data_IF_500513409939
#
_entry.id   IF_500513409939
#
_cell.length_a   1.000
_cell.length_b   1.000
_cell.length_c   1.000
_cell.angle_alpha   90.00
_cell.angle_beta   90.00
_cell.angle_gamma   90.00
#
_symmetry.space_group_name_H-M   'P 1'
#
loop_
_entity.id
_entity.type
_entity.pdbx_description
1 polymer ?
#
# COMPACT_ATOMS: atom_id res chain seq x y z
N UNK A 1 39.89 -34.64 -12.23
CA UNK A 1 39.04 -33.32 -12.14
C UNK A 1 37.40 -33.15 -11.70
N UNK A 2 36.92 -33.14 -10.85
CA UNK A 2 35.91 -33.45 -10.37
C UNK A 2 35.22 -32.11 -10.03
N UNK A 3 34.47 -31.07 -11.51
CA UNK A 3 33.40 -29.87 -11.24
C UNK A 3 32.34 -30.11 -10.31
N UNK A 4 32.22 -30.33 -9.24
CA UNK A 4 30.81 -31.10 -8.38
C UNK A 4 30.43 -29.77 -8.55
N UNK A 5 29.36 -30.13 -8.77
CA UNK A 5 27.54 -29.07 -8.46
C UNK A 5 27.43 -28.19 -8.06
N UNK A 6 28.61 -27.11 -7.82
CA UNK A 6 27.75 -26.14 -7.09
C UNK A 6 26.60 -24.98 -7.08
N UNK A 7 26.38 -25.27 -8.71
CA UNK A 7 25.54 -24.26 -9.02
C UNK A 7 24.08 -24.96 -8.58
N UNK A 8 23.94 -26.37 -8.70
CA UNK A 8 22.45 -27.06 -8.12
C UNK A 8 22.21 -26.63 -6.79
N UNK A 9 23.31 -26.59 -6.32
CA UNK A 9 23.19 -26.39 -4.21
C UNK A 9 22.94 -25.24 -4.20
N UNK A 10 23.41 -24.09 -5.12
CA UNK A 10 23.25 -22.61 -4.74
C UNK A 10 21.81 -22.29 -5.34
N UNK A 11 21.11 -23.23 -6.14
CA UNK A 11 20.16 -22.51 -7.05
C UNK A 11 18.88 -23.27 -6.09
N UNK A 12 19.11 -24.29 -5.18
CA UNK A 12 18.19 -25.01 -4.23
C UNK A 12 18.10 -24.46 -2.57
N UNK A 13 19.30 -23.65 -2.51
CA UNK A 13 19.16 -22.73 -1.32
C UNK A 13 18.37 -21.18 -1.84
N UNK A 14 18.83 -20.95 -2.65
CA UNK A 14 18.24 -19.90 -3.19
C UNK A 14 16.57 -19.73 -3.44
N UNK A 15 16.22 -21.05 -4.12
CA UNK A 15 14.88 -21.33 -4.08
C UNK A 15 14.16 -21.71 -2.40
N UNK A 16 14.60 -22.27 -1.66
CA UNK A 16 14.54 -21.90 -0.26
C UNK A 16 14.18 -20.86 0.48
N UNK A 17 15.20 -19.79 0.48
CA UNK A 17 15.12 -18.63 0.94
C UNK A 17 13.99 -17.36 -0.05
N UNK A 18 14.31 -17.71 -1.23
CA UNK A 18 12.35 -17.23 -1.69
C UNK A 18 11.30 -17.75 -1.34
N UNK A 19 11.42 -19.31 -0.95
CA UNK A 19 10.02 -19.62 -0.32
C UNK A 19 9.81 -19.33 0.61
N UNK A 20 10.94 -19.45 1.78
CA UNK A 20 10.66 -18.81 3.21
C UNK A 20 10.02 -17.14 3.10
N UNK A 21 10.72 -16.46 2.29
CA UNK A 21 10.07 -15.41 2.27
C UNK A 21 8.65 -15.04 1.66
N UNK A 22 8.45 -15.92 0.75
CA UNK A 22 7.13 -15.71 0.48
C UNK A 22 6.12 -16.57 1.41
N UNK A 23 6.70 -17.44 2.15
CA UNK A 23 5.61 -18.06 3.44
C UNK A 23 5.67 -16.90 4.32
N UNK A 24 6.70 -15.97 4.69
CA UNK A 24 6.40 -14.95 5.72
C UNK A 24 5.61 -13.98 5.49
N UNK A 25 5.77 -14.10 4.42
CA UNK A 25 4.98 -12.32 3.56
C UNK A 25 3.60 -12.77 3.33
N UNK A 26 3.33 -14.64 3.24
CA UNK A 26 1.63 -14.92 3.14
C UNK A 26 1.37 -15.18 4.34
N UNK A 27 1.85 -15.24 5.61
CA UNK A 27 1.15 -15.54 6.73
C UNK A 27 1.42 -14.38 8.28
N UNK A 28 2.48 -13.47 7.57
CA UNK A 28 2.25 -12.05 8.45
C UNK A 28 1.53 -11.46 8.04
N UNK A 29 0.95 -11.37 6.67
CA UNK A 29 0.16 -10.52 5.75
C UNK A 29 1.51 -9.12 5.57
N UNK A 30 0.92 -8.41 4.53
CA UNK A 30 1.37 -7.03 4.42
C UNK A 30 0.65 -6.03 5.05
N UNK A 31 1.50 -5.97 6.23
CA UNK A 31 0.43 -4.83 7.04
C UNK A 31 0.74 -2.57 6.91
N UNK A 32 0.37 -2.73 5.99
CA UNK A 32 0.32 -0.99 5.82
C UNK A 32 -0.46 -0.49 7.26
N UNK A 33 0.40 0.26 8.08
CA UNK A 33 -0.44 1.06 9.07
C UNK A 33 -0.64 2.20 9.02
N UNK A 34 -2.09 2.20 9.01
CA UNK A 34 -2.46 3.68 8.49
C UNK A 34 -2.52 4.17 10.41
N UNK A 35 -1.79 5.06 11.01
CA UNK A 35 -1.88 5.79 12.05
C UNK A 35 -2.49 7.04 11.82
N UNK A 36 -3.21 7.43 12.41
CA UNK A 36 -3.66 9.11 12.67
C UNK A 36 -3.50 9.65 14.29
N UNK A 37 -1.84 10.16 14.17
CA UNK A 37 -1.59 10.88 15.29
C UNK A 37 -1.18 12.73 15.08
N UNK A 38 -1.04 13.67 16.18
CA UNK A 38 -0.25 15.10 16.14
C UNK A 38 -0.72 15.45 14.75
N UNK A 39 -1.53 15.48 14.63
CA UNK A 39 -3.03 16.31 13.32
C UNK A 39 -1.87 15.75 12.08
N UNK A 40 -1.79 14.44 11.64
CA UNK A 40 -1.03 13.67 10.70
C UNK A 40 -1.72 12.36 10.54
N UNK A 41 -1.90 11.91 9.24
CA UNK A 41 -1.21 10.78 9.04
C UNK A 41 -0.79 10.09 8.38
N UNK A 42 -0.38 9.16 9.37
CA UNK A 42 1.14 8.27 8.76
C UNK A 42 0.94 7.03 8.69
N UNK A 43 1.28 6.70 7.34
CA UNK A 43 1.68 5.62 6.60
C UNK A 43 2.97 4.61 6.71
N UNK A 44 2.47 3.74 6.99
CA UNK A 44 4.19 2.63 7.05
C UNK A 44 4.52 1.55 6.53
N UNK A 45 5.49 1.20 5.90
CA UNK A 45 5.25 -0.01 5.19
C UNK A 45 6.53 0.00 4.64
N UNK A 46 6.53 0.48 3.47
CA UNK A 46 8.09 0.58 2.40
C UNK A 46 8.53 2.24 2.58
N UNK A 47 9.31 2.80 3.76
CA UNK A 47 8.87 3.95 4.15
C UNK A 47 8.19 4.77 4.96
N UNK A 48 8.35 5.58 5.44
CA UNK A 48 7.40 6.23 6.15
C UNK A 48 6.21 7.53 5.33
N UNK A 49 4.85 7.85 5.06
CA UNK A 49 4.57 8.82 4.16
C UNK A 49 3.74 9.81 5.33
N UNK A 50 4.35 10.98 5.71
CA UNK A 50 3.28 11.51 6.50
C UNK A 50 2.67 12.86 5.48
N UNK A 51 0.97 12.96 5.75
CA UNK A 51 -0.15 13.47 5.00
C UNK A 51 -0.63 14.30 6.15
N UNK A 52 -0.16 15.44 6.43
CA UNK A 52 -1.14 16.90 7.64
C UNK A 52 -2.56 17.00 6.93
N UNK A 53 -2.91 16.83 8.38
CA UNK A 53 -4.62 17.14 7.96
C UNK A 53 -4.49 18.11 7.34
N UNK A 54 -3.76 19.55 7.85
CA UNK A 54 -4.24 20.54 7.82
C UNK A 54 -4.07 20.99 6.37
N UNK A 55 -3.47 19.97 5.43
CA UNK A 55 -3.07 19.85 4.09
C UNK A 55 -3.91 19.38 3.28
N UNK A 56 -4.97 18.68 4.06
CA UNK A 56 -6.23 18.02 3.71
C UNK A 56 -7.41 19.12 2.95
N UNK A 57 -8.04 18.87 1.52
CA UNK A 57 -8.29 19.48 0.58
C UNK A 57 -9.80 18.85 0.73
N UNK A 58 -9.93 17.61 -0.02
CA UNK A 58 -10.87 16.92 0.23
C UNK A 58 -10.79 15.35 0.13
N UNK A 59 -11.78 14.74 1.07
CA UNK A 59 -11.59 13.37 1.60
C UNK A 59 -13.39 12.74 0.94
N UNK A 60 -12.88 11.45 -0.09
CA UNK A 60 -13.92 11.07 -0.67
C UNK A 60 -13.91 9.62 -0.71
N UNK A 61 -14.68 8.68 0.04
CA UNK A 61 -15.03 7.61 0.23
C UNK A 61 -15.38 6.94 -1.41
N UNK A 62 -15.12 6.29 -1.83
CA UNK A 62 -15.38 5.40 -2.72
C UNK A 62 -15.79 4.42 -2.67
N UNK A 63 -17.24 3.73 -3.28
CA UNK A 63 -18.00 2.76 -2.99
C UNK A 63 -17.49 1.49 -3.86
N UNK A 64 -17.15 2.32 -4.76
CA UNK A 64 -16.31 0.85 -5.65
C UNK A 64 -14.94 0.99 -6.38
N UNK A 65 -13.80 0.69 -6.64
CA UNK A 65 -12.77 0.58 -7.04
C UNK A 65 -12.89 1.11 -8.40
N UNK A 66 -12.20 1.88 -8.70
CA UNK A 66 -12.05 2.74 -10.41
C UNK A 66 -10.86 1.93 -11.02
N UNK A 67 -11.29 1.39 -12.24
CA UNK A 67 -9.99 1.26 -12.86
C UNK A 67 -9.15 1.69 -12.66
N UNK A 68 -7.70 1.09 -12.61
CA UNK A 68 -6.46 1.32 -11.66
C UNK A 68 -5.29 0.97 -12.47
N UNK A 69 -4.07 2.09 -13.36
CA UNK A 69 -3.43 1.47 -13.84
C UNK A 69 -2.27 1.91 -13.38
N UNK A 70 -1.31 0.80 -13.07
CA UNK A 70 -0.10 0.91 -12.46
C UNK A 70 1.11 1.98 -13.15
N UNK A 71 1.44 2.79 -12.63
CA UNK A 71 2.27 3.84 -13.05
C UNK A 71 3.39 3.36 -12.59
N UNK A 72 3.74 3.51 -11.15
CA UNK A 72 5.08 2.78 -10.25
C UNK A 72 5.14 2.35 -9.30
N UNK A 73 5.86 1.33 -8.31
CA UNK A 73 5.40 0.93 -7.38
C UNK A 73 5.52 -0.98 -7.43
N UNK A 74 4.57 -1.49 -6.42
CA UNK A 74 4.47 -2.82 -6.35
C UNK A 74 3.02 -2.61 -6.15
N UNK A 75 2.84 -4.48 -7.31
CA UNK A 75 1.23 -4.70 -7.20
C UNK A 75 1.45 -6.08 -6.93
N UNK A 76 0.70 -7.03 -5.82
CA UNK A 76 0.49 -8.00 -5.79
C UNK A 76 -0.61 -8.86 -5.19
N UNK A 77 -0.98 -9.81 -5.92
CA UNK A 77 -2.26 -10.25 -5.37
C UNK A 77 -3.56 -8.73 -5.08
N UNK A 78 -3.89 -8.81 -3.72
CA UNK A 78 -4.80 -7.70 -3.80
C UNK A 78 -4.29 -6.67 -3.10
N UNK A 79 -2.51 -6.35 -3.21
CA UNK A 79 -2.04 -5.18 -2.37
C UNK A 79 -1.44 -4.43 -3.43
N UNK A 80 -1.56 -2.86 -3.40
CA UNK A 80 -0.97 -1.93 -4.01
C UNK A 80 -0.67 -0.93 -3.53
N UNK A 81 0.74 -0.76 -3.64
CA UNK A 81 1.40 0.35 -3.30
C UNK A 81 1.95 0.96 -4.36
N UNK A 82 2.38 2.65 -4.21
CA UNK A 82 3.08 3.64 -5.31
C UNK A 82 1.89 4.52 -5.82
N UNK A 83 2.52 4.61 -6.92
CA UNK A 83 1.80 5.71 -8.00
C UNK A 83 0.96 4.70 -8.85
N UNK A 84 -0.52 5.40 -9.16
CA UNK A 84 -1.36 4.57 -9.85
C UNK A 84 -2.01 5.84 -10.60
N UNK A 85 -2.61 5.72 -12.05
CA UNK A 85 -3.44 6.30 -12.59
C UNK A 85 -5.13 5.90 -12.42
N UNK A 86 -5.70 6.38 -11.22
CA UNK A 86 -7.13 6.12 -11.69
C UNK A 86 -7.84 7.01 -12.71
N UNK A 87 -9.20 6.19 -12.92
CA UNK A 87 -9.53 6.88 -14.28
C UNK A 87 -10.63 7.41 -13.53
N UNK A 88 -10.69 9.19 -14.04
CA UNK A 88 -11.76 10.25 -13.47
C UNK A 88 -10.85 10.83 -12.21
N UNK A 89 -9.69 10.32 -11.72
CA UNK A 89 -8.94 11.13 -10.76
C UNK A 89 -8.19 11.85 -11.26
N UNK A 90 -7.08 10.90 -12.33
CA UNK A 90 -6.14 11.10 -12.30
C UNK A 90 -4.69 10.01 -11.75
N UNK A 91 -3.41 10.61 -11.41
CA UNK A 91 -2.41 10.30 -10.35
C UNK A 91 -2.60 10.06 -9.42
N UNK A 92 -2.68 8.91 -8.39
CA UNK A 92 -3.08 9.02 -7.19
C UNK A 92 -1.84 8.01 -6.81
N UNK A 93 -1.40 8.19 -5.41
CA UNK A 93 -0.18 7.31 -4.71
C UNK A 93 -1.18 6.33 -3.88
N UNK A 94 -1.43 5.23 -3.98
CA UNK A 94 -1.73 4.28 -3.52
C UNK A 94 -1.33 3.49 -2.22
N UNK A 95 -1.65 3.41 -1.03
CA UNK A 95 -1.37 2.67 -0.29
C UNK A 95 -2.29 1.91 0.27
N UNK A 96 -2.45 0.57 -0.61
CA UNK A 96 -3.70 -0.48 0.09
C UNK A 96 -3.01 -1.58 0.01
N UNK A 97 -3.30 -2.18 1.56
CA UNK A 97 -2.72 -3.54 1.96
C UNK A 97 -4.08 -4.75 1.33
N UNK A 98 -5.25 -4.54 0.76
CA UNK A 98 -6.46 -5.53 0.06
C UNK A 98 -6.62 -4.17 -0.69
N UNK A 99 -7.10 -4.47 -1.59
CA UNK A 99 -7.88 -3.65 -2.68
C UNK A 99 -9.51 -4.17 -2.36
N UNK A 100 -9.88 -5.25 -1.87
CA UNK A 100 -11.25 -5.46 -1.74
C UNK A 100 -11.64 -4.71 -0.75
N UNK A 101 -11.72 -3.94 0.32
CA UNK A 101 -11.56 -2.83 0.65
C UNK A 101 -11.90 -1.73 0.38
N UNK A 102 -12.96 -0.62 0.91
CA UNK A 102 -13.36 0.34 0.57
C UNK A 102 -11.91 1.52 0.63
N UNK A 103 -11.75 2.20 -0.54
CA UNK A 103 -10.67 3.22 -0.85
C UNK A 103 -11.33 4.48 -0.13
N UNK A 104 -10.65 4.96 0.50
CA UNK A 104 -10.61 6.49 0.75
C UNK A 104 -9.32 7.36 -0.41
N UNK A 105 -10.13 8.18 -0.61
CA UNK A 105 -9.02 9.26 -1.25
C UNK A 105 -9.01 10.27 -0.08
N UNK A 106 -7.43 11.03 -0.36
CA UNK A 106 -7.08 11.98 0.64
C UNK A 106 -6.68 13.04 -0.58
N UNK A 107 -7.51 13.95 -0.93
CA UNK A 107 -6.55 14.99 -1.72
C UNK A 107 -6.13 16.33 -0.52
N UNK A 108 -4.75 16.43 -1.10
CA UNK A 108 -3.53 17.17 -1.07
C UNK A 108 -3.68 18.56 -1.98
N UNK A 109 -2.99 19.82 -1.69
CA UNK A 109 -2.40 20.35 -2.81
C UNK A 109 -1.68 19.95 -4.05
N UNK A 110 -1.05 19.13 -3.43
CA UNK A 110 0.53 18.55 -4.18
C UNK A 110 0.37 17.15 -5.09
N UNK A 111 -0.79 16.47 -4.12
CA UNK A 111 -1.16 15.18 -4.77
C UNK A 111 -2.62 14.49 -4.15
N UNK A 112 -2.74 13.39 -4.89
CA UNK A 112 -4.20 12.43 -4.22
C UNK A 112 -3.46 11.66 -3.70
N UNK A 113 -3.76 10.89 -2.19
CA UNK A 113 -3.69 9.60 -1.71
C UNK A 113 -5.00 8.37 -1.72
N UNK A 114 -4.64 7.57 -1.80
CA UNK A 114 -5.66 6.13 -2.06
C UNK A 114 -5.34 5.21 -0.85
N UNK A 115 -5.88 4.76 0.21
CA UNK A 115 -6.01 4.16 1.20
C UNK A 115 -6.84 3.23 1.68
N UNK A 116 -7.01 2.04 1.95
CA UNK A 116 -8.01 1.24 2.71
C UNK A 116 -7.73 0.63 3.76
N UNK A 117 -8.34 2.13 4.86
CA UNK A 117 -8.10 1.36 5.98
C UNK A 117 -8.92 0.36 6.46
N UNK A 118 -9.08 -0.21 7.09
CA UNK A 118 -9.84 -1.58 7.79
C UNK A 118 -11.42 -1.12 7.91
N UNK A 119 -11.48 0.25 8.79
CA UNK A 119 -12.60 0.79 9.10
C UNK A 119 -12.77 1.79 7.93
N UNK A 120 -13.24 2.42 7.39
CA UNK A 120 -13.07 3.44 6.17
C UNK A 120 -14.15 4.31 7.20
N UNK A 121 -15.28 4.38 7.35
CA UNK A 121 -15.91 5.24 8.09
C UNK A 121 -15.29 5.72 8.93
N UNK A 122 -14.64 5.09 10.08
CA UNK A 122 -13.90 4.97 11.69
C UNK A 122 -13.02 6.46 11.27
N UNK A 123 -11.86 5.81 10.00
CA UNK A 123 -10.80 6.28 9.50
C UNK A 123 -10.93 7.67 9.47
N UNK A 124 -12.25 7.89 8.30
CA UNK A 124 -12.89 9.53 7.80
C UNK A 124 -12.90 10.60 9.64
N UNK A 125 -13.93 9.92 10.15
CA UNK A 125 -14.52 10.24 11.23
C UNK A 125 -12.92 10.60 12.17
N UNK A 126 -11.91 10.17 12.48
CA UNK A 126 -10.90 10.85 13.52
C UNK A 126 -9.90 11.68 12.49
N UNK A 127 -10.19 11.86 11.08
CA UNK A 127 -9.65 12.81 10.40
C UNK A 127 -10.53 13.67 10.58
N UNK A 128 -11.45 13.86 10.58
CA UNK A 128 -12.49 15.14 11.01
C UNK A 128 -12.32 15.87 12.39
N UNK A 129 -12.24 14.78 13.14
CA UNK A 129 -12.18 15.29 14.66
C UNK A 129 -10.61 15.87 14.79
N UNK A 130 -9.80 16.70 14.53
CA UNK A 130 -8.30 16.70 14.44
C UNK A 130 -7.92 18.14 13.35
#
# INVERSE_FOLDING_TARGET
MKKKNRTGKLSLVILGIVTVIFLVLANKGIDIKYVVSNGSINISWFGETKIPIKDIVEIRLLDELPQMEKVKGVEFFNLRQGTFFIEGIGKVKVYSPDIRKKMVLIKTPVMTYGVTPENAKEFISYIDMN
#
